data_IF_509474666688
#
_entry.id   IF_509474666688
#
_cell.length_a   1.000
_cell.length_b   1.000
_cell.length_c   1.000
_cell.angle_alpha   90.00
_cell.angle_beta   90.00
_cell.angle_gamma   90.00
#
_symmetry.space_group_name_H-M   'P 1'
#
loop_
_entity.id
_entity.type
_entity.pdbx_description
1 polymer ?
#
# COMPACT_ATOMS: atom_id res chain seq x y z
N UNK A 1 -4.95 17.04 -24.42
CA UNK A 1 -4.19 17.62 -22.76
C UNK A 1 -5.46 17.03 -22.33
N UNK A 2 -6.38 17.67 -22.03
CA UNK A 2 -7.31 17.43 -20.84
C UNK A 2 -8.29 16.02 -20.70
N UNK A 3 -8.00 15.27 -21.34
CA UNK A 3 -8.22 13.75 -22.07
C UNK A 3 -6.79 12.72 -21.17
N UNK A 4 -5.87 13.31 -21.39
CA UNK A 4 -4.73 12.26 -20.62
C UNK A 4 -5.03 12.77 -19.36
N UNK A 5 -4.87 14.03 -18.16
CA UNK A 5 -5.08 14.20 -17.34
C UNK A 5 -6.10 13.44 -16.37
N UNK A 6 -6.99 13.33 -16.58
CA UNK A 6 -8.31 12.35 -16.46
C UNK A 6 -8.00 11.21 -16.08
N UNK A 7 -7.76 10.52 -17.21
CA UNK A 7 -6.88 9.18 -17.24
C UNK A 7 -6.22 8.94 -16.11
N UNK A 8 -4.58 9.54 -15.97
CA UNK A 8 -4.01 9.87 -15.16
C UNK A 8 -4.52 9.54 -13.18
N UNK A 9 -5.54 11.05 -13.47
CA UNK A 9 -6.28 10.62 -12.41
C UNK A 9 -6.94 9.65 -11.68
N UNK A 10 -7.39 9.11 -12.75
CA UNK A 10 -8.23 8.18 -12.59
C UNK A 10 -7.27 6.64 -11.94
N UNK A 11 -6.36 6.53 -12.33
CA UNK A 11 -5.00 5.61 -12.27
C UNK A 11 -4.28 5.69 -11.15
N UNK A 12 -4.56 7.70 -10.62
CA UNK A 12 -3.96 7.61 -8.94
C UNK A 12 -4.95 7.20 -8.42
N UNK A 13 -6.33 7.45 -8.42
CA UNK A 13 -7.39 7.09 -7.73
C UNK A 13 -7.28 5.19 -7.08
N UNK A 14 -7.16 4.64 -8.20
CA UNK A 14 -6.78 3.05 -7.80
C UNK A 14 -5.80 2.81 -6.94
N UNK A 15 -4.67 3.29 -7.37
CA UNK A 15 -3.32 3.71 -6.70
C UNK A 15 -3.33 3.92 -5.03
N UNK A 16 -4.18 4.77 -4.99
CA UNK A 16 -4.87 5.09 -3.32
C UNK A 16 -5.25 4.71 -2.86
N UNK A 17 -6.18 3.60 -3.30
CA UNK A 17 -7.31 2.68 -2.70
C UNK A 17 -6.34 1.34 -2.51
N UNK A 18 -5.59 1.19 -2.75
CA UNK A 18 -4.43 -0.26 -2.08
C UNK A 18 -2.74 0.64 -1.83
N UNK A 19 -3.17 1.89 -1.37
CA UNK A 19 -1.50 2.12 -0.89
C UNK A 19 -1.70 1.49 0.74
N UNK A 20 -2.75 1.41 1.71
CA UNK A 20 -2.66 0.93 2.95
C UNK A 20 -2.60 -0.52 2.87
N UNK A 21 -2.83 -1.15 1.97
CA UNK A 21 -2.72 -2.49 1.73
C UNK A 21 -1.28 -2.96 1.76
N UNK A 22 -0.28 -2.11 0.61
CA UNK A 22 0.77 -1.91 -0.08
C UNK A 22 1.93 -1.38 1.37
N UNK A 23 1.56 -0.27 2.38
CA UNK A 23 2.31 -0.28 3.10
C UNK A 23 2.48 -1.64 4.53
N UNK A 24 1.46 -2.39 4.71
CA UNK A 24 1.07 -2.94 5.71
C UNK A 24 2.18 -4.56 5.03
N UNK A 25 1.71 -4.73 4.02
CA UNK A 25 2.68 -5.79 3.39
C UNK A 25 3.65 -5.97 3.73
N UNK A 26 4.41 -4.67 3.81
CA UNK A 26 6.14 -4.48 3.67
C UNK A 26 6.64 -3.83 5.28
N UNK A 27 5.73 -4.10 6.14
CA UNK A 27 5.62 -3.83 8.00
C UNK A 27 5.29 -5.22 8.36
N UNK A 28 5.53 -6.56 7.94
CA UNK A 28 5.19 -7.58 8.93
C UNK A 28 6.90 -7.47 9.52
N UNK A 29 7.88 -6.97 9.36
CA UNK A 29 9.28 -6.73 9.48
C UNK A 29 9.36 -5.71 9.93
N UNK A 30 10.07 -5.24 10.99
CA UNK A 30 10.30 -3.89 11.58
C UNK A 30 11.45 -2.79 10.33
N UNK A 31 10.85 -1.47 9.95
CA UNK A 31 11.58 -0.92 9.16
C UNK A 31 11.24 0.59 9.53
N UNK A 32 12.34 1.70 9.07
CA UNK A 32 12.30 3.03 9.32
C UNK A 32 11.61 3.29 8.01
N UNK A 33 10.58 4.52 7.71
CA UNK A 33 10.44 4.92 6.75
C UNK A 33 11.16 5.60 5.31
N UNK A 34 12.40 5.02 4.98
CA UNK A 34 13.05 5.37 3.93
C UNK A 34 13.17 4.04 3.48
N UNK A 35 13.54 2.82 4.40
CA UNK A 35 13.32 1.36 4.13
C UNK A 35 12.12 1.01 3.35
N UNK A 36 11.40 1.67 4.17
CA UNK A 36 9.68 1.27 3.52
C UNK A 36 9.33 1.91 2.38
N UNK A 37 10.17 3.34 1.82
CA UNK A 37 9.77 3.48 0.92
C UNK A 37 10.09 3.07 -0.07
N UNK A 38 11.57 2.59 0.17
CA UNK A 38 12.49 1.50 -0.99
C UNK A 38 12.03 0.62 -1.12
N UNK A 39 11.32 -0.27 -0.33
CA UNK A 39 11.16 -1.48 -0.59
C UNK A 39 9.55 -1.40 -1.22
N UNK A 40 8.73 -0.37 -0.96
CA UNK A 40 7.60 -0.25 -1.61
C UNK A 40 7.48 0.41 -3.36
N UNK A 41 8.70 0.97 -3.41
CA UNK A 41 9.12 1.66 -5.01
C UNK A 41 9.88 0.23 -5.40
N UNK A 42 10.79 -0.56 -4.81
CA UNK A 42 11.16 -1.73 -5.59
C UNK A 42 9.98 -2.59 -6.04
N UNK A 43 8.92 -2.49 -5.30
CA UNK A 43 7.64 -3.22 -5.80
C UNK A 43 6.63 -2.51 -6.49
N UNK A 44 7.18 -1.56 -7.43
CA UNK A 44 6.17 -0.74 -7.75
C UNK A 44 5.41 0.35 -7.68
N UNK A 45 5.27 0.17 -6.05
CA UNK A 45 4.58 1.14 -5.61
C UNK A 45 5.64 2.50 -4.87
N UNK A 46 5.42 3.62 -6.24
CA UNK A 46 6.09 4.59 -5.53
C UNK A 46 5.02 5.70 -4.86
N UNK A 47 5.67 5.49 -3.83
CA UNK A 47 5.26 7.11 -2.51
C UNK A 47 5.86 7.79 -2.19
N UNK A 48 5.41 9.13 -1.96
CA UNK A 48 5.98 10.45 -2.07
C UNK A 48 5.99 10.69 -0.10
N UNK A 49 6.84 11.22 -0.11
CA UNK A 49 7.43 11.44 1.89
C UNK A 49 5.75 12.03 2.63
N UNK A 50 5.43 13.14 1.88
CA UNK A 50 4.09 13.68 2.26
C UNK A 50 3.22 13.19 2.27
N UNK A 51 3.20 12.05 1.81
CA UNK A 51 2.30 10.91 1.28
C UNK A 51 2.45 9.72 2.93
N UNK A 52 3.74 9.11 2.51
CA UNK A 52 3.48 7.92 3.67
C UNK A 52 4.25 8.28 5.16
N UNK A 53 4.71 9.55 5.11
CA UNK A 53 4.37 9.01 6.93
C UNK A 53 3.57 10.21 7.42
N UNK A 54 2.28 10.58 7.18
CA UNK A 54 1.15 11.09 7.54
C UNK A 54 0.31 9.81 7.46
N UNK A 55 0.55 8.58 6.68
CA UNK A 55 0.35 7.29 6.57
C UNK A 55 -0.08 6.87 7.76
N UNK A 56 1.76 6.71 8.00
CA UNK A 56 2.31 5.76 9.17
C UNK A 56 1.79 6.38 10.45
N UNK A 57 1.97 7.74 10.83
CA UNK A 57 1.44 7.81 11.88
C UNK A 57 0.05 7.81 12.52
N UNK A 58 -0.75 7.77 11.27
CA UNK A 58 -2.26 7.51 10.79
C UNK A 58 -2.35 6.18 11.82
N UNK A 59 -1.78 5.21 10.35
CA UNK A 59 -1.99 3.74 11.27
C UNK A 59 -1.67 3.38 12.71
N UNK A 60 -0.17 4.34 13.04
CA UNK A 60 -0.33 4.05 14.59
C UNK A 60 -1.08 4.54 15.74
N UNK A 61 -1.76 5.50 15.15
CA UNK A 61 -2.66 6.00 16.39
C UNK A 61 -4.25 5.45 16.12
N UNK A 62 -4.09 4.18 15.13
CA UNK A 62 -5.30 3.79 14.96
C UNK A 62 -5.06 2.20 15.51
N UNK A 63 -3.86 1.92 16.53
CA UNK A 63 -3.33 1.14 16.84
C UNK A 63 -3.01 -0.25 15.72
N UNK A 64 -2.57 0.33 14.36
CA UNK A 64 -2.44 -1.14 13.23
C UNK A 64 -0.91 -0.95 13.21
N UNK A 65 -0.34 -0.29 13.85
CA UNK A 65 1.39 0.28 13.61
C UNK A 65 1.55 0.56 15.42
N UNK A 66 3.08 -0.97 15.54
CA UNK A 66 4.08 -0.42 16.83
C UNK A 66 4.74 0.45 16.48
N UNK A 67 5.47 1.55 16.57
CA UNK A 67 6.72 2.06 16.41
C UNK A 67 7.15 2.11 17.77
N UNK A 68 8.67 2.24 17.12
CA UNK A 68 10.29 2.49 18.35
C UNK A 68 10.66 3.10 17.76
N UNK A 69 11.63 4.01 18.91
CA UNK A 69 12.87 5.07 18.53
C UNK A 69 13.81 4.33 18.42
N UNK A 70 15.08 4.24 17.63
CA UNK A 70 16.41 3.71 17.42
C UNK A 70 17.65 4.48 17.48
N UNK A 71 18.34 4.62 18.57
CA UNK A 71 19.27 5.45 17.98
C UNK A 71 20.71 4.69 17.78
N UNK A 72 20.53 3.55 17.23
CA UNK A 72 22.01 2.87 16.70
C UNK A 72 22.89 3.34 16.08
N UNK A 73 22.59 3.29 14.90
CA UNK A 73 23.24 4.03 13.70
C UNK A 73 23.03 5.50 13.44
N UNK A 74 23.09 6.37 14.87
CA UNK A 74 23.29 7.47 14.68
C UNK A 74 22.03 8.31 15.00
N UNK A 75 21.93 9.22 13.94
CA UNK A 75 20.71 9.93 14.03
C UNK A 75 19.21 9.29 14.60
N UNK A 76 18.66 9.39 15.37
CA UNK A 76 17.53 8.78 16.21
C UNK A 76 16.32 8.52 14.79
N UNK A 77 16.42 7.27 14.62
CA UNK A 77 15.11 6.79 13.64
C UNK A 77 13.73 6.22 14.04
N UNK A 78 12.58 6.09 13.46
CA UNK A 78 11.80 5.88 14.15
C UNK A 78 11.46 4.63 13.06
N UNK A 79 10.94 3.55 13.95
CA UNK A 79 11.05 2.42 13.39
C UNK A 79 9.54 1.45 13.69
N UNK A 80 8.73 1.35 12.26
CA UNK A 80 7.21 1.00 12.26
C UNK A 80 7.56 -0.98 11.64
N UNK A 81 6.21 -1.72 12.66
CA UNK A 81 5.78 -3.04 12.35
C UNK A 81 4.79 -3.13 12.77
N UNK A 82 3.51 -4.34 12.00
CA UNK A 82 2.98 -4.49 12.29
C UNK A 82 2.65 -4.53 14.20
N UNK A 83 1.27 -4.42 14.34
CA UNK A 83 1.27 -4.57 15.96
C UNK A 83 0.27 -6.02 15.69
N UNK A 84 -0.43 -6.92 16.79
CA UNK A 84 -1.07 -7.93 16.97
C UNK A 84 -2.41 -7.95 15.90
N UNK A 85 -3.15 -6.56 16.40
CA UNK A 85 -4.26 -5.78 15.19
C UNK A 85 -3.62 -5.68 13.90
N UNK A 86 -2.70 -5.12 13.45
CA UNK A 86 -2.16 -4.73 12.49
C UNK A 86 -2.10 -6.36 11.79
N UNK A 87 -1.57 -7.59 11.87
CA UNK A 87 -1.94 -8.63 11.29
C UNK A 87 -2.93 -8.45 10.85
N UNK A 88 -3.93 -8.83 11.86
CA UNK A 88 -5.29 -9.43 11.49
C UNK A 88 -5.98 -8.66 10.15
N UNK A 89 -5.42 -6.81 10.43
CA UNK A 89 -5.83 -6.27 9.55
C UNK A 89 -5.32 -6.30 8.34
N UNK A 90 -4.16 -6.58 8.32
CA UNK A 90 -3.34 -7.39 6.90
C UNK A 90 -4.24 -8.59 6.21
N UNK A 91 -4.80 -9.52 7.03
CA UNK A 91 -4.50 -10.94 5.99
C UNK A 91 -6.17 -10.75 5.78
N UNK A 92 -7.06 -9.54 6.68
CA UNK A 92 -8.28 -8.88 5.76
C UNK A 92 -8.33 -8.54 4.88
N UNK A 93 -7.27 -7.40 4.52
CA UNK A 93 -6.93 -6.66 3.40
C UNK A 93 -6.97 -7.56 2.29
N UNK A 94 -5.19 -8.22 2.42
CA UNK A 94 -4.92 -9.59 1.74
C UNK A 94 -6.41 -10.10 0.80
N UNK A 95 -6.90 -10.39 1.69
CA UNK A 95 -8.09 -11.64 1.41
C UNK A 95 -9.25 -10.56 0.58
N UNK A 96 -9.68 -9.79 0.67
CA UNK A 96 -10.36 -8.77 0.13
C UNK A 96 -9.96 -8.38 -1.26
N UNK A 97 -8.88 -7.98 -1.13
CA UNK A 97 -8.12 -7.45 -2.22
C UNK A 97 -7.88 -8.67 -3.27
N UNK A 98 -7.39 -9.96 -2.89
CA UNK A 98 -7.75 -11.21 -3.86
C UNK A 98 -9.12 -11.03 -4.32
N UNK A 99 -10.21 -11.20 -3.90
CA UNK A 99 -11.63 -11.26 -4.08
C UNK A 99 -11.72 -10.93 -5.34
N UNK A 100 -11.32 -9.44 -4.93
CA UNK A 100 -11.73 -7.99 -5.64
C UNK A 100 -10.95 -8.10 -7.09
N UNK A 101 -10.04 -8.58 -6.94
CA UNK A 101 -8.70 -8.87 -8.06
C UNK A 101 -9.59 -9.78 -8.70
N UNK A 102 -10.10 -11.40 -8.60
CA UNK A 102 -10.64 -12.38 -9.08
C UNK A 102 -11.75 -11.47 -9.90
N UNK A 103 -12.79 -10.77 -9.41
CA UNK A 103 -13.81 -10.16 -9.92
C UNK A 103 -13.82 -9.40 -10.83
N UNK A 104 -12.51 -8.74 -11.02
CA UNK A 104 -12.21 -7.48 -11.48
C UNK A 104 -11.93 -8.60 -12.63
N UNK A 105 -10.67 -9.03 -12.92
CA UNK A 105 -10.34 -10.16 -14.01
C UNK A 105 -11.55 -11.28 -14.67
N UNK A 106 -12.25 -11.07 -13.80
CA UNK A 106 -14.04 -12.26 -14.81
C UNK A 106 -14.70 -10.96 -15.45
N UNK A 107 -14.56 -9.64 -14.80
CA UNK A 107 -15.37 -8.80 -15.24
C UNK A 107 -14.80 -7.98 -16.88
N UNK A 108 -13.44 -7.94 -16.68
CA UNK A 108 -12.73 -7.39 -18.00
C UNK A 108 -12.56 -8.38 -18.66
N UNK A 109 -12.26 -9.84 -18.52
CA UNK A 109 -12.66 -10.92 -19.96
C UNK A 109 -13.94 -11.60 -20.24
N UNK A 110 -14.81 -11.18 -19.66
CA UNK A 110 -16.27 -11.26 -19.98
C UNK A 110 -16.63 -9.78 -21.35
N UNK A 111 -16.24 -8.80 -21.15
CA UNK A 111 -16.17 -7.37 -22.05
C UNK A 111 -15.46 -7.99 -22.94
N UNK A 112 -14.61 -9.03 -23.69
CA UNK A 112 -13.95 -8.40 -25.01
C UNK A 112 -14.81 -9.13 -25.26
N UNK A 113 -15.32 -8.57 -26.86
CA UNK A 113 -16.11 -9.46 -27.62
C UNK A 113 -15.40 -10.24 -28.49
N UNK A 114 -16.13 -11.84 -28.65
CA UNK A 114 -15.72 -12.49 -29.66
C UNK A 114 -15.63 -12.03 -30.54
N UNK A 115 -14.58 -11.61 -30.85
CA UNK A 115 -13.90 -11.88 -32.45
C UNK A 115 -13.40 -13.26 -32.80
N UNK A 116 -14.15 -14.00 -33.19
CA UNK A 116 -14.67 -14.83 -34.28
C UNK A 116 -15.29 -15.78 -34.57
N UNK A 117 -16.21 -15.15 -35.41
CA UNK A 117 -17.16 -16.44 -36.49
C UNK A 117 -17.38 -15.46 -37.41
#
# INVERSE_FOLDING_TARGET
>A
MANVDASEKLELELRRGVVVLAALSQLQTSRYGYELRQSLADGGMVIEEGTLYPLLRRLESQGVLSSEWRTDQGSPRRYYVLSPDGRLLYERLTTSWRALNDTMDHLLTRGAPDDER
#
